data_IF_723285106508
#
_entry.id   IF_723285106508
#
_cell.length_a   1.000
_cell.length_b   1.000
_cell.length_c   1.000
_cell.angle_alpha   90.00
_cell.angle_beta   90.00
_cell.angle_gamma   90.00
#
_symmetry.space_group_name_H-M   'P 1'
#
loop_
_entity.id
_entity.type
_entity.pdbx_description
1 polymer ?
#
# COMPACT_ATOMS: atom_id res chain seq x y z
N UNK A 1 -14.01 5.17 18.50
CA UNK A 1 -14.72 4.11 17.67
C UNK A 1 -13.59 3.38 16.65
N UNK A 2 -14.24 2.07 16.20
CA UNK A 2 -12.98 1.87 15.33
C UNK A 2 -13.98 1.25 14.42
N UNK A 3 -13.61 1.61 13.10
CA UNK A 3 -14.48 1.85 11.70
C UNK A 3 -15.07 0.60 11.20
N UNK A 4 -15.74 -0.04 12.22
CA UNK A 4 -16.46 -1.54 11.70
C UNK A 4 -15.96 -2.17 10.61
N UNK A 5 -14.57 -2.26 10.13
CA UNK A 5 -14.10 -3.43 9.22
C UNK A 5 -13.75 -4.61 9.82
N UNK A 6 -13.07 -5.41 8.50
CA UNK A 6 -12.91 -6.99 8.98
C UNK A 6 -11.69 -7.09 9.84
N UNK A 7 -11.38 -8.03 10.80
CA UNK A 7 -10.23 -7.99 11.53
C UNK A 7 -9.71 -9.48 10.79
N UNK A 8 -7.98 -8.92 11.21
CA UNK A 8 -7.27 -9.77 10.32
C UNK A 8 -6.20 -9.99 11.47
N UNK A 9 -5.52 -11.31 11.62
CA UNK A 9 -4.04 -11.19 12.91
C UNK A 9 -3.14 -10.91 12.33
N UNK A 10 -2.23 -10.09 13.05
CA UNK A 10 -1.12 -9.60 12.70
C UNK A 10 0.35 -10.03 12.99
N UNK A 11 0.52 -10.80 11.87
CA UNK A 11 1.93 -11.15 12.39
C UNK A 11 3.01 -10.18 13.01
N UNK A 12 3.32 -10.97 13.79
CA UNK A 12 4.85 -9.61 15.04
C UNK A 12 5.95 -10.35 14.58
N UNK A 13 7.01 -9.75 14.67
CA UNK A 13 8.82 -9.94 14.77
C UNK A 13 8.98 -8.52 14.02
N UNK A 14 8.11 -7.99 13.31
CA UNK A 14 9.18 -7.16 12.56
C UNK A 14 9.76 -6.12 13.48
N UNK A 15 11.35 -5.79 13.07
CA UNK A 15 11.97 -4.69 13.78
C UNK A 15 12.30 -3.45 13.02
N UNK A 16 12.94 -2.34 14.10
CA UNK A 16 12.76 -1.15 13.71
C UNK A 16 14.07 -0.44 12.95
N UNK A 17 13.42 0.30 11.28
CA UNK A 17 14.81 0.88 10.81
C UNK A 17 15.19 1.87 11.76
N UNK A 18 16.67 1.73 11.67
CA UNK A 18 17.59 2.86 12.23
C UNK A 18 18.08 4.09 11.08
N UNK A 19 17.07 4.40 10.40
CA UNK A 19 17.29 5.29 9.78
C UNK A 19 15.68 4.94 8.61
N UNK A 20 15.35 6.57 7.87
CA UNK A 20 14.55 6.31 7.03
C UNK A 20 15.26 7.39 5.87
N UNK A 21 14.67 7.23 4.59
CA UNK A 21 14.98 8.02 3.00
C UNK A 21 13.90 8.68 2.36
N UNK A 22 13.96 9.82 2.21
CA UNK A 22 12.94 10.58 1.13
C UNK A 22 13.20 10.15 0.17
N UNK A 23 14.41 9.72 -0.21
CA UNK A 23 14.56 9.67 -1.67
C UNK A 23 14.26 8.48 -2.57
N UNK A 24 14.46 7.26 -1.36
CA UNK A 24 13.62 5.90 -1.70
C UNK A 24 11.76 6.16 -1.50
N UNK A 25 11.09 6.98 -1.11
CA UNK A 25 9.84 7.64 -1.02
C UNK A 25 9.73 8.27 -1.97
N UNK A 26 10.20 8.90 -2.66
CA UNK A 26 9.85 9.81 -3.85
C UNK A 26 10.18 9.16 -4.91
N UNK A 27 10.97 8.10 -4.73
CA UNK A 27 11.27 7.36 -6.08
C UNK A 27 10.09 6.71 -6.94
N UNK A 28 9.37 7.20 -6.21
CA UNK A 28 7.74 6.30 -7.19
C UNK A 28 7.43 5.12 -6.76
N UNK A 29 7.93 4.63 -5.23
CA UNK A 29 7.24 3.64 -4.81
C UNK A 29 5.81 4.16 -3.83
N UNK A 30 5.71 5.63 -4.20
CA UNK A 30 4.53 5.70 -3.35
C UNK A 30 3.70 6.65 -4.50
N UNK A 31 2.09 6.11 -5.09
CA UNK A 31 1.84 6.84 -6.16
C UNK A 31 1.05 7.85 -5.88
N UNK A 32 1.04 8.71 -6.54
CA UNK A 32 0.26 10.49 -6.18
C UNK A 32 -1.22 10.04 -6.27
N UNK A 33 -2.25 11.26 -5.88
CA UNK A 33 -3.40 10.45 -6.05
C UNK A 33 -4.11 10.62 -7.52
N UNK A 34 -3.29 11.53 -8.19
CA UNK A 34 -3.59 11.57 -9.65
C UNK A 34 -2.84 10.48 -10.45
N UNK A 35 -2.48 9.60 -10.34
CA UNK A 35 -1.23 8.42 -10.96
C UNK A 35 -2.69 7.77 -12.22
N UNK A 36 -2.02 7.29 -13.59
CA UNK A 36 -2.79 6.86 -14.21
C UNK A 36 -2.91 5.26 -13.28
N UNK A 37 -3.96 4.76 -14.09
CA UNK A 37 -3.84 3.11 -13.52
C UNK A 37 -2.67 2.31 -14.20
N UNK A 38 -2.22 2.58 -15.27
CA UNK A 38 -1.11 1.48 -15.92
C UNK A 38 0.20 1.55 -14.60
N UNK A 39 0.64 3.31 -14.24
CA UNK A 39 1.17 3.38 -12.83
C UNK A 39 1.05 2.68 -12.01
N UNK A 40 -0.35 2.47 -11.33
CA UNK A 40 -0.75 2.23 -10.12
C UNK A 40 -0.82 0.31 -10.50
N UNK A 41 -1.10 -0.14 -11.58
CA UNK A 41 -0.39 -1.85 -11.86
C UNK A 41 0.88 -2.11 -11.45
N UNK A 42 1.84 -1.07 -12.36
CA UNK A 42 3.12 -1.20 -12.10
C UNK A 42 3.86 -1.37 -10.67
N UNK A 43 3.29 -0.37 -9.89
CA UNK A 43 3.82 -0.06 -8.92
C UNK A 43 3.76 -1.26 -7.76
N UNK A 44 2.29 -1.34 -7.82
CA UNK A 44 1.46 -2.73 -7.24
C UNK A 44 2.39 -4.12 -7.41
N UNK A 45 2.50 -4.22 -8.46
CA UNK A 45 3.41 -5.30 -9.29
C UNK A 45 4.94 -5.22 -8.60
N UNK A 46 5.91 -3.97 -8.42
CA UNK A 46 6.89 -3.87 -8.04
C UNK A 46 6.69 -4.47 -6.34
N UNK A 47 5.62 -4.45 -6.00
CA UNK A 47 5.82 -4.73 -4.65
C UNK A 47 4.73 -6.51 -4.54
N UNK A 48 5.13 -7.14 -5.20
CA UNK A 48 4.39 -8.25 -5.37
C UNK A 48 2.73 -8.51 -5.28
N UNK A 49 1.91 -7.45 -5.16
CA UNK A 49 0.33 -7.20 -5.33
C UNK A 49 0.05 -7.51 -6.92
N UNK A 50 -1.28 -8.06 -6.87
CA UNK A 50 -2.24 -7.78 -8.19
C UNK A 50 -2.95 -7.22 -8.16
N UNK A 51 -3.25 -6.93 -9.26
CA UNK A 51 -4.03 -5.59 -9.39
C UNK A 51 -5.56 -6.09 -8.68
N UNK A 52 -6.07 -7.04 -8.63
CA UNK A 52 -7.13 -6.85 -7.43
C UNK A 52 -6.47 -6.61 -5.78
N UNK A 53 -5.30 -6.98 -5.74
CA UNK A 53 -4.91 -6.35 -4.16
C UNK A 53 -4.99 -4.62 -4.59
N UNK A 54 -4.56 -4.15 -5.38
CA UNK A 54 -4.33 -2.63 -5.58
C UNK A 54 -6.13 -2.12 -5.87
N UNK A 55 -6.78 -2.92 -6.16
CA UNK A 55 -8.37 -2.20 -5.77
C UNK A 55 -8.76 -2.43 -4.58
N UNK A 56 -8.13 -3.34 -3.90
CA UNK A 56 -9.24 -3.91 -2.63
C UNK A 56 -8.12 -2.89 -1.87
N UNK A 57 -7.13 -2.48 -1.85
CA UNK A 57 -6.12 -1.57 -1.10
C UNK A 57 -6.27 0.22 -1.07
N UNK A 58 -6.81 0.03 -2.27
CA UNK A 58 -7.52 1.69 -2.81
C UNK A 58 -8.85 1.88 -2.58
N UNK A 59 -9.22 1.23 -2.33
CA UNK A 59 -10.96 1.26 -1.98
C UNK A 59 -10.96 1.81 -0.41
N UNK A 60 -11.56 2.72 0.07
CA UNK A 60 -11.88 3.07 1.35
C UNK A 60 -12.91 2.38 1.81
N UNK A 61 -13.11 1.09 2.21
CA UNK A 61 -14.20 0.97 3.00
C UNK A 61 -14.92 0.22 1.99
N UNK A 62 -15.59 -1.23 2.11
CA UNK A 62 -16.87 -2.02 1.91
C UNK A 62 -17.88 -0.67 3.13
N UNK A 63 -18.85 -0.35 2.02
CA UNK A 63 -20.16 0.81 2.35
C UNK A 63 -21.09 -0.12 3.23
#
# INVERSE_FOLDING_TARGET
MQLGGPKWDVKLGRRDSKTASLSDANSGVIPPPLSTLSNLINRFQAKGLSTKDMVALSDKLFT
#
